data_IF_952072740691
#
_entry.id   IF_952072740691
#
_cell.length_a   1.000
_cell.length_b   1.000
_cell.length_c   1.000
_cell.angle_alpha   90.00
_cell.angle_beta   90.00
_cell.angle_gamma   90.00
#
_symmetry.space_group_name_H-M   'P 1'
#
loop_
_entity.id
_entity.type
_entity.pdbx_description
1 polymer ?
#
# COMPACT_ATOMS: atom_id res chain seq x y z
N UNK A 1 4.18 -9.14 -11.40
CA UNK A 1 3.77 -8.07 -10.40
C UNK A 1 2.56 -8.01 -9.46
N UNK A 2 1.59 -7.26 -10.05
CA UNK A 2 0.75 -7.05 -9.86
C UNK A 2 -0.41 -7.99 -9.90
N UNK A 3 -0.43 -8.84 -11.03
CA UNK A 3 -0.88 -10.53 -11.32
C UNK A 3 -0.90 -11.37 -10.36
N UNK A 4 0.72 -11.13 -9.83
CA UNK A 4 0.81 -12.62 -8.71
C UNK A 4 0.33 -12.12 -7.21
N UNK A 5 0.38 -10.66 -6.84
CA UNK A 5 0.11 -10.11 -5.71
C UNK A 5 -1.87 -9.98 -6.11
N UNK A 6 -1.79 -10.03 -7.08
CA UNK A 6 -3.96 -10.55 -6.73
C UNK A 6 -3.73 -11.70 -7.06
N UNK A 7 -3.04 -12.52 -7.18
CA UNK A 7 -3.21 -14.33 -7.18
C UNK A 7 -2.76 -14.40 -5.63
N UNK A 8 -1.96 -14.33 -5.35
CA UNK A 8 -1.85 -14.02 -3.20
C UNK A 8 -3.02 -13.78 -3.04
N UNK A 9 -3.69 -13.12 -3.25
CA UNK A 9 -4.99 -12.89 -2.66
C UNK A 9 -6.29 -13.56 -3.22
N UNK A 10 -5.91 -14.53 -3.82
CA UNK A 10 -7.10 -15.62 -4.01
C UNK A 10 -8.19 -15.09 -4.93
N UNK A 11 -7.57 -13.61 -5.53
CA UNK A 11 -8.43 -12.59 -6.76
C UNK A 11 -8.54 -13.15 -8.28
N UNK A 12 -9.90 -13.57 -8.69
CA UNK A 12 -10.02 -14.35 -9.84
C UNK A 12 -9.42 -12.65 -11.11
N UNK A 13 -8.14 -13.37 -11.75
CA UNK A 13 -7.72 -11.90 -12.87
C UNK A 13 -8.08 -12.25 -14.18
N UNK A 14 -9.07 -13.20 -14.20
CA UNK A 14 -9.70 -13.64 -15.45
C UNK A 14 -10.68 -13.00 -15.53
N UNK A 15 -11.54 -13.04 -14.41
CA UNK A 15 -12.82 -11.80 -14.15
C UNK A 15 -12.42 -10.09 -14.16
N UNK A 16 -11.67 -10.18 -13.95
CA UNK A 16 -11.08 -8.64 -13.37
C UNK A 16 -9.54 -8.34 -13.37
N UNK A 17 -9.29 -8.35 -15.02
CA UNK A 17 -8.14 -8.51 -15.73
C UNK A 17 -7.64 -6.72 -15.26
N UNK A 18 -6.49 -6.22 -14.86
CA UNK A 18 -5.94 -5.02 -14.21
C UNK A 18 -6.41 -4.05 -15.07
N UNK A 19 -6.74 -3.93 -16.46
CA UNK A 19 -7.32 -2.55 -17.05
C UNK A 19 -8.90 -2.71 -17.32
N UNK A 20 -9.25 -3.60 -16.72
CA UNK A 20 -11.04 -3.33 -16.01
C UNK A 20 -11.34 -2.79 -14.38
N UNK A 21 -9.79 -3.24 -13.50
CA UNK A 21 -10.29 -2.36 -12.27
C UNK A 21 -10.31 -1.06 -12.18
N UNK A 22 -11.78 -0.73 -11.35
CA UNK A 22 -11.97 0.61 -11.40
C UNK A 22 -12.24 0.83 -9.79
N UNK A 23 -11.87 2.08 -10.39
CA UNK A 23 -12.48 3.01 -8.69
C UNK A 23 -13.51 2.67 -7.67
N UNK A 24 -14.51 2.65 -8.95
CA UNK A 24 -16.44 2.37 -8.69
C UNK A 24 -15.78 1.10 -8.38
N UNK A 25 -15.85 0.00 -8.60
CA UNK A 25 -15.76 -1.94 -7.89
C UNK A 25 -15.05 -1.57 -6.81
N UNK A 26 -14.20 -0.63 -6.59
CA UNK A 26 -13.01 -1.05 -5.57
C UNK A 26 -14.22 -0.39 -3.90
N UNK A 27 -14.39 1.05 -4.37
CA UNK A 27 -15.65 1.72 -3.66
C UNK A 27 -16.81 0.90 -3.32
N UNK A 28 -17.30 0.10 -3.92
CA UNK A 28 -19.21 -0.90 -3.57
C UNK A 28 -17.99 -1.97 -3.32
N UNK A 29 -16.76 -2.29 -3.04
CA UNK A 29 -16.21 -3.53 -2.53
C UNK A 29 -16.17 -2.96 -1.00
N UNK A 30 -15.60 -2.16 -0.28
CA UNK A 30 -15.68 -1.47 0.94
C UNK A 30 -16.95 -1.45 1.54
N UNK A 31 -17.84 -0.64 0.66
CA UNK A 31 -19.01 -0.65 0.80
C UNK A 31 -20.36 -1.84 1.51
N UNK A 32 -19.53 -3.15 0.94
CA UNK A 32 -20.69 -4.23 1.14
C UNK A 32 -19.03 -4.75 2.19
N UNK A 33 -18.35 -4.71 2.69
CA UNK A 33 -17.35 -4.71 3.82
C UNK A 33 -17.79 -4.19 5.12
N UNK A 34 -18.19 -3.01 4.49
CA UNK A 34 -19.18 -2.51 5.88
C UNK A 34 -20.47 -2.72 6.31
N UNK A 35 -21.20 -3.23 5.37
CA UNK A 35 -22.16 -4.04 5.43
C UNK A 35 -21.76 -5.34 6.61
N UNK A 36 -21.06 -5.79 5.97
CA UNK A 36 -20.35 -7.29 6.54
C UNK A 36 -20.00 -6.89 7.74
N UNK A 37 -19.41 -5.80 7.82
CA UNK A 37 -19.09 -5.41 9.60
C UNK A 37 -20.20 -5.29 10.40
N UNK A 38 -20.98 -4.22 10.00
CA UNK A 38 -22.19 -3.88 10.57
C UNK A 38 -23.38 -5.43 11.24
N UNK A 39 -23.20 -6.23 9.85
CA UNK A 39 -23.61 -7.36 10.28
C UNK A 39 -23.20 -8.20 11.14
N UNK A 40 -21.92 -8.46 11.29
CA UNK A 40 -21.13 -9.08 12.29
C UNK A 40 -21.36 -8.89 13.50
N UNK A 41 -21.72 -7.11 13.85
CA UNK A 41 -21.90 -6.58 14.92
C UNK A 41 -23.57 -6.80 15.47
N UNK A 42 -24.15 -6.80 14.63
CA UNK A 42 -25.62 -7.40 14.72
C UNK A 42 -25.94 -8.65 15.21
N UNK A 43 -24.84 -9.79 14.87
CA UNK A 43 -24.85 -10.77 14.78
C UNK A 43 -25.53 -11.70 14.01
N UNK A 44 -25.50 -11.45 12.88
CA UNK A 44 -26.31 -11.47 11.49
C UNK A 44 -25.70 -11.92 10.69
N UNK A 45 -25.76 -13.73 10.31
CA UNK A 45 -24.80 -14.18 9.62
C UNK A 45 -25.53 -14.54 8.50
N UNK A 46 -26.36 -14.17 7.72
CA UNK A 46 -26.98 -14.36 6.43
C UNK A 46 -26.56 -13.44 5.15
N UNK A 47 -25.63 -12.72 5.69
CA UNK A 47 -25.23 -11.43 4.04
C UNK A 47 -23.76 -11.84 4.00
N UNK A 48 -23.30 -12.77 3.92
CA UNK A 48 -21.32 -12.68 4.34
C UNK A 48 -21.01 -13.35 2.83
N UNK A 49 -21.38 -13.20 1.55
CA UNK A 49 -21.20 -13.57 0.20
C UNK A 49 -21.39 -12.93 -0.49
N UNK A 50 -21.92 -10.96 -0.23
CA UNK A 50 -22.31 -9.91 -1.37
C UNK A 50 -20.71 -9.55 -1.98
N UNK A 51 -19.75 -9.44 -1.17
CA UNK A 51 -18.15 -9.66 -1.45
C UNK A 51 -17.80 -10.00 -2.63
N UNK A 52 -18.48 -11.61 -2.53
CA UNK A 52 -17.40 -11.96 -3.65
C UNK A 52 -17.95 -11.80 -5.25
N UNK A 53 -19.32 -11.37 -5.00
CA UNK A 53 -19.97 -11.04 -6.30
C UNK A 53 -19.29 -9.86 -6.81
N UNK A 54 -19.10 -8.64 -5.82
CA UNK A 54 -18.55 -6.98 -6.60
C UNK A 54 -17.02 -7.28 -6.68
N UNK A 55 -16.67 -8.47 -6.36
CA UNK A 55 -14.69 -8.58 -6.20
C UNK A 55 -14.89 -9.99 -6.81
N UNK A 56 -14.27 -10.34 -7.83
CA UNK A 56 -14.01 -11.69 -8.39
C UNK A 56 -13.00 -12.49 -7.70
N UNK A 57 -13.41 -13.80 -6.75
CA UNK A 57 -12.35 -14.59 -6.29
C UNK A 57 -12.53 -15.98 -6.52
N UNK A 58 -10.84 -16.00 -6.74
CA UNK A 58 -10.93 -17.48 -7.61
C UNK A 58 -10.53 -18.79 -6.50
N UNK A 59 -11.91 -19.65 -6.08
CA UNK A 59 -12.09 -20.75 -4.99
C UNK A 59 -11.79 -22.02 -5.60
N UNK A 60 -11.45 -21.76 -6.98
CA UNK A 60 -12.04 -22.96 -7.72
C UNK A 60 -12.95 -23.84 -7.90
N UNK A 61 -13.13 -24.91 -7.33
CA UNK A 61 -14.41 -25.60 -7.45
C UNK A 61 -14.98 -25.70 -6.03
N UNK A 62 -14.75 -24.91 -5.06
CA UNK A 62 -14.83 -24.58 -3.51
C UNK A 62 -16.07 -23.46 -3.22
N UNK A 63 -17.58 -23.68 -2.72
CA UNK A 63 -18.17 -22.55 -2.24
C UNK A 63 -17.22 -21.10 -1.44
N UNK A 64 -17.60 -20.20 -2.03
CA UNK A 64 -16.60 -18.71 -1.23
C UNK A 64 -17.01 -19.33 0.03
N UNK A 65 -15.88 -18.60 0.54
CA UNK A 65 -15.78 -18.95 2.16
C UNK A 65 -17.19 -17.77 2.93
N UNK A 66 -17.69 -18.29 4.07
CA UNK A 66 -18.40 -16.86 4.89
C UNK A 66 -17.23 -16.09 5.68
N UNK A 67 -16.91 -14.58 5.72
CA UNK A 67 -16.67 -13.68 6.28
C UNK A 67 -17.14 -13.27 7.70
N UNK A 68 -17.51 -14.07 8.30
CA UNK A 68 -17.66 -14.54 9.94
C UNK A 68 -16.90 -13.71 11.35
N UNK A 69 -15.55 -13.57 10.71
CA UNK A 69 -14.57 -13.11 11.83
C UNK A 69 -14.22 -11.83 11.08
N UNK A 70 -13.61 -10.87 12.43
CA UNK A 70 -13.30 -9.44 12.55
C UNK A 70 -11.49 -9.81 11.86
N UNK A 71 -10.86 -10.79 12.06
CA UNK A 71 -9.44 -10.96 11.41
C UNK A 71 -9.52 -11.27 9.93
N UNK A 72 -10.59 -11.72 9.51
CA UNK A 72 -10.78 -12.19 8.14
C UNK A 72 -11.56 -10.95 7.14
N UNK A 73 -12.16 -10.51 8.13
CA UNK A 73 -12.73 -9.54 6.95
C UNK A 73 -11.83 -8.01 7.30
N UNK A 74 -11.06 -7.89 8.52
CA UNK A 74 -9.47 -6.87 8.18
C UNK A 74 -8.70 -7.38 6.80
N UNK A 75 -8.76 -8.82 6.85
CA UNK A 75 -7.89 -8.91 5.87
C UNK A 75 -8.28 -9.09 4.28
N UNK A 76 -10.01 -8.62 4.34
CA UNK A 76 -10.19 -8.36 3.28
C UNK A 76 -10.05 -7.11 3.01
N UNK A 77 -9.88 -5.94 3.81
CA UNK A 77 -10.06 -4.17 3.47
C UNK A 77 -8.53 -4.20 3.38
N UNK A 78 -7.48 -4.79 4.08
CA UNK A 78 -6.22 -5.04 3.33
C UNK A 78 -5.99 -5.26 2.06
N UNK A 79 -6.82 -6.27 1.46
CA UNK A 79 -7.36 -6.73 0.18
C UNK A 79 -7.54 -5.48 -0.53
N UNK A 80 -8.01 -4.88 -0.52
CA UNK A 80 -9.43 -3.99 -0.74
C UNK A 80 -8.08 -2.79 -1.35
N UNK A 81 -7.34 -2.14 -0.12
CA UNK A 81 -6.70 -1.39 -0.02
C UNK A 81 -5.15 -1.81 -0.99
N UNK A 82 -4.96 -2.81 -1.05
CA UNK A 82 -3.88 -3.16 -1.78
C UNK A 82 -4.91 -3.11 -3.56
N UNK A 83 -5.80 -3.35 -3.84
CA UNK A 83 -6.38 -3.47 -5.31
C UNK A 83 -7.09 -1.75 -5.85
N UNK A 84 -6.96 -0.56 -4.36
CA UNK A 84 -7.20 0.41 -4.86
C UNK A 84 -5.42 1.30 -5.66
N UNK A 85 -4.42 0.72 -4.36
CA UNK A 85 -3.07 1.03 -4.91
C UNK A 85 -2.98 0.47 -6.56
N UNK A 86 -3.12 -0.64 -6.61
CA UNK A 86 -3.16 -1.25 -7.93
C UNK A 86 -3.53 -0.11 -9.18
N UNK A 87 -4.76 -0.02 -8.72
CA UNK A 87 -5.57 1.08 -9.95
C UNK A 87 -4.72 1.87 -9.96
N UNK A 88 -4.86 3.12 -9.09
CA UNK A 88 -4.51 4.36 -9.39
C UNK A 88 -2.54 4.09 -9.99
N UNK A 89 -1.66 2.90 -10.01
CA UNK A 89 -0.64 2.62 -10.55
C UNK A 89 -0.89 2.54 -11.96
N UNK A 90 -1.85 1.78 -12.39
CA UNK A 90 -2.51 1.80 -13.44
C UNK A 90 -2.73 2.96 -14.21
N UNK A 91 -3.50 3.79 -13.72
CA UNK A 91 -4.18 5.05 -13.76
C UNK A 91 -2.84 6.00 -14.38
N UNK A 92 -1.57 5.93 -13.61
CA UNK A 92 -0.47 6.94 -13.58
C UNK A 92 0.16 6.34 -14.49
N UNK A 93 0.40 5.19 -14.99
CA UNK A 93 0.73 4.51 -16.41
C UNK A 93 0.67 4.81 -17.25
N UNK A 94 -1.43 4.96 -17.93
CA UNK A 94 -1.92 5.31 -18.78
C UNK A 94 -1.52 6.20 -18.99
N UNK A 95 -1.64 7.71 -17.86
CA UNK A 95 -1.48 8.91 -17.94
C UNK A 95 0.24 9.13 -18.50
N UNK A 96 0.99 8.41 -18.37
CA UNK A 96 2.67 8.24 -19.31
C UNK A 96 2.90 8.05 -20.20
N UNK A 97 1.67 6.76 -20.68
CA UNK A 97 1.49 6.39 -22.11
C UNK A 97 0.96 7.51 -22.87
N UNK A 98 0.01 8.31 -22.56
CA UNK A 98 -0.71 8.95 -23.37
C UNK A 98 0.01 10.47 -23.26
N UNK A 99 0.89 10.59 -22.67
CA UNK A 99 1.55 11.90 -23.02
C UNK A 99 3.13 11.83 -23.96
N UNK A 100 3.07 10.70 -24.31
CA UNK A 100 4.06 9.61 -25.15
C UNK A 100 3.28 9.96 -26.22
N UNK A 101 2.44 9.80 -26.30
CA UNK A 101 1.70 10.10 -27.94
C UNK A 101 1.60 11.56 -28.36
N UNK A 102 1.40 12.58 -27.44
CA UNK A 102 1.32 13.83 -27.91
C UNK A 102 2.78 14.67 -27.91
N UNK A 103 3.97 14.16 -27.65
CA UNK A 103 5.40 14.35 -27.58
C UNK A 103 6.31 13.93 -28.98
N UNK A 104 6.32 14.27 -30.27
CA UNK A 104 6.35 13.87 -31.13
C UNK A 104 8.17 14.07 -31.43
N UNK A 105 9.13 14.89 -30.69
CA UNK A 105 10.04 14.82 -31.13
C UNK A 105 11.05 14.54 -30.47
N UNK A 106 10.58 13.84 -28.92
CA UNK A 106 11.86 13.28 -28.34
C UNK A 106 10.96 12.47 -27.49
N UNK A 107 10.89 11.47 -27.42
CA UNK A 107 10.38 10.78 -26.07
C UNK A 107 10.86 10.07 -25.19
N UNK A 108 11.14 10.43 -24.01
CA UNK A 108 12.34 9.62 -23.36
C UNK A 108 12.20 8.40 -23.03
N UNK A 109 13.13 7.80 -22.46
CA UNK A 109 12.76 6.03 -22.10
C UNK A 109 11.79 6.02 -21.48
N UNK A 110 11.17 4.75 -21.91
CA UNK A 110 9.93 4.28 -20.80
C UNK A 110 10.22 4.62 -19.72
N UNK A 111 11.52 4.09 -19.31
CA UNK A 111 11.93 3.77 -17.51
C UNK A 111 11.66 5.44 -16.80
N UNK A 112 12.67 6.59 -17.56
CA UNK A 112 12.85 7.62 -17.29
C UNK A 112 11.37 8.36 -17.11
N UNK A 113 10.32 8.17 -17.87
CA UNK A 113 8.89 8.48 -17.73
C UNK A 113 8.34 7.56 -16.74
N UNK A 114 8.17 6.76 -16.27
CA UNK A 114 7.61 6.01 -15.43
C UNK A 114 8.64 6.16 -14.15
N UNK A 115 9.84 6.71 -13.97
CA UNK A 115 10.13 7.44 -12.84
C UNK A 115 9.51 8.66 -13.06
N UNK A 116 9.66 9.55 -13.70
CA UNK A 116 9.29 10.91 -13.47
C UNK A 116 7.50 11.31 -13.48
N UNK A 117 7.07 10.47 -13.70
CA UNK A 117 5.24 10.06 -13.62
C UNK A 117 4.83 9.70 -11.85
N UNK A 118 6.04 9.63 -10.74
CA UNK A 118 6.31 8.91 -9.07
C UNK A 118 6.55 10.49 -8.94
N UNK A 119 7.23 11.57 -9.06
CA UNK A 119 7.10 12.61 -8.75
C UNK A 119 7.79 12.55 -7.30
N UNK A 120 8.87 11.56 -7.38
CA UNK A 120 9.75 11.53 -6.42
C UNK A 120 11.42 10.90 -6.40
N UNK A 121 12.37 12.43 -6.17
CA UNK A 121 13.58 11.56 -6.15
C UNK A 121 14.22 10.43 -5.34
N UNK A 122 14.85 9.03 -6.28
CA UNK A 122 15.26 8.76 -5.52
C UNK A 122 16.64 8.80 -5.86
N UNK A 123 17.70 8.38 -4.69
CA UNK A 123 19.11 8.97 -4.91
C UNK A 123 19.72 7.28 -4.01
N UNK A 124 20.14 6.54 -4.88
CA UNK A 124 21.18 5.71 -4.29
C UNK A 124 22.08 5.75 -3.43
N UNK A 125 21.99 5.15 -2.27
CA UNK A 125 22.77 5.52 -0.81
C UNK A 125 24.33 4.55 -0.93
N UNK A 126 25.66 5.25 -1.36
CA UNK A 126 26.66 4.38 -0.97
C UNK A 126 27.06 3.28 0.03
N UNK A 127 27.44 2.52 -0.07
CA UNK A 127 27.14 1.30 0.67
C UNK A 127 28.15 1.32 1.57
N UNK A 128 29.19 2.24 1.74
CA UNK A 128 30.32 2.71 2.39
C UNK A 128 29.74 3.90 3.15
N UNK A 129 28.66 4.67 2.87
CA UNK A 129 28.57 5.69 3.78
C UNK A 129 27.79 5.36 5.16
N UNK A 130 27.47 6.58 5.84
CA UNK A 130 27.65 6.24 7.53
C UNK A 130 26.01 5.42 7.77
N UNK A 131 25.15 6.39 6.27
CA UNK A 131 23.86 6.55 7.43
C UNK A 131 23.73 4.67 6.54
N UNK A 132 23.82 4.31 5.38
CA UNK A 132 23.91 2.60 5.06
C UNK A 132 24.62 2.17 6.17
N UNK A 133 25.54 1.41 6.60
CA UNK A 133 26.01 1.29 7.66
C UNK A 133 24.88 1.33 9.55
N UNK A 134 24.23 2.91 9.59
CA UNK A 134 23.18 2.59 10.44
C UNK A 134 21.86 2.19 10.15
N UNK A 135 21.60 1.74 8.48
CA UNK A 135 20.11 0.88 8.45
C UNK A 135 21.13 -0.55 8.47
N UNK A 136 21.90 -0.99 8.12
CA UNK A 136 22.55 -2.03 8.22
C UNK A 136 22.17 -2.82 9.46
N UNK A 137 23.32 -1.80 10.51
CA UNK A 137 23.23 -2.14 11.60
C UNK A 137 21.50 -2.12 12.42
N UNK A 138 20.54 -1.54 11.96
CA UNK A 138 19.24 -1.56 12.39
C UNK A 138 18.20 -2.71 11.79
N UNK A 139 18.61 -2.90 10.53
CA UNK A 139 18.10 -4.32 10.16
C UNK A 139 18.14 -5.72 11.05
N UNK A 140 20.03 -5.52 11.36
CA UNK A 140 20.46 -6.72 11.76
C UNK A 140 20.13 -6.71 13.11
N UNK A 141 20.26 -6.09 14.03
CA UNK A 141 19.38 -5.36 15.52
C UNK A 141 17.75 -6.08 15.64
N UNK A 142 16.80 -5.24 14.48
CA UNK A 142 15.71 -5.31 14.96
C UNK A 142 14.82 -5.87 13.90
N UNK A 143 15.12 -6.88 12.65
CA UNK A 143 14.81 -7.16 11.93
C UNK A 143 14.85 -8.99 11.86
N UNK A 144 14.06 -9.59 11.36
CA UNK A 144 13.75 -10.87 10.68
C UNK A 144 15.58 -11.52 10.49
N UNK A 145 16.05 -12.83 11.46
CA UNK A 145 16.94 -13.03 11.25
C UNK A 145 17.10 -14.15 9.85
N UNK A 146 18.37 -13.65 9.00
CA UNK A 146 18.58 -14.30 7.43
C UNK A 146 18.07 -13.47 6.52
N UNK A 147 17.89 -11.51 6.77
CA UNK A 147 18.09 -10.74 5.33
C UNK A 147 19.05 -10.03 5.32
N UNK A 148 19.14 -9.99 3.70
CA UNK A 148 20.44 -9.34 3.70
C UNK A 148 19.67 -8.22 3.07
N UNK A 149 20.91 -7.05 3.25
CA UNK A 149 20.41 -5.87 2.97
C UNK A 149 21.63 -5.37 1.72
N UNK A 150 19.93 -5.37 0.34
CA UNK A 150 20.58 -5.76 -1.15
C UNK A 150 21.18 -3.89 -1.28
N UNK A 151 20.47 -2.87 -1.51
CA UNK A 151 20.54 -1.57 -1.58
C UNK A 151 19.67 -1.13 -0.79
N UNK A 152 19.86 0.67 -0.58
CA UNK A 152 19.15 1.64 0.11
C UNK A 152 19.03 2.58 -0.37
N UNK A 153 17.78 3.19 -1.01
CA UNK A 153 17.44 4.24 -1.90
C UNK A 153 17.46 5.58 -0.87
N UNK A 154 17.77 6.96 -0.89
CA UNK A 154 17.04 7.82 0.02
C UNK A 154 15.86 8.04 -1.31
N UNK A 155 14.89 8.79 -0.24
CA UNK A 155 13.88 9.14 -0.98
C UNK A 155 13.39 10.20 -0.57
N UNK A 156 13.12 11.38 -1.69
CA UNK A 156 12.24 12.58 -1.30
C UNK A 156 11.33 12.57 -2.17
N UNK A 157 10.12 13.03 -1.55
CA UNK A 157 8.76 12.81 -2.14
C UNK A 157 8.70 14.17 -2.33
N UNK A 158 8.07 15.02 -3.51
CA UNK A 158 7.43 16.45 -3.56
C UNK A 158 6.22 16.52 -2.66
N UNK A 159 7.08 18.08 -1.98
CA UNK A 159 6.24 18.73 -1.43
C UNK A 159 6.16 17.86 0.19
N UNK A 160 6.33 16.90 0.47
CA UNK A 160 6.79 16.04 1.92
C UNK A 160 8.02 16.64 3.10
N UNK A 161 8.88 17.50 2.33
CA UNK A 161 9.91 17.93 3.61
C UNK A 161 8.79 19.59 3.88
N UNK A 162 8.04 20.25 3.30
CA UNK A 162 7.68 21.06 3.39
C UNK A 162 6.50 21.13 4.74
N UNK A 163 5.69 19.93 4.34
CA UNK A 163 4.64 19.70 4.96
C UNK A 163 5.12 18.77 6.46
N UNK A 164 5.99 18.16 6.61
CA UNK A 164 7.14 17.72 7.80
C UNK A 164 7.16 18.92 8.79
N UNK A 165 7.77 19.76 8.01
CA UNK A 165 8.49 21.40 8.48
C UNK A 165 7.39 21.45 9.87
N UNK A 166 6.47 21.55 9.77
CA UNK A 166 4.99 21.85 10.10
C UNK A 166 5.45 21.15 11.51
N UNK A 167 6.01 19.98 11.77
CA UNK A 167 6.07 19.39 13.17
C UNK A 167 7.69 19.37 13.76
N UNK A 168 8.11 20.46 13.27
CA UNK A 168 9.59 20.85 13.71
C UNK A 168 9.76 20.92 14.76
N UNK A 169 8.56 21.50 15.82
CA UNK A 169 8.43 21.55 17.50
C UNK A 169 8.41 20.24 18.08
N UNK A 170 8.41 18.85 17.34
CA UNK A 170 8.35 17.95 18.00
C UNK A 170 9.74 17.31 18.59
N UNK A 171 9.79 17.46 19.55
CA UNK A 171 11.73 16.42 20.12
C UNK A 171 11.15 14.50 19.72
N UNK A 172 10.12 14.23 19.90
CA UNK A 172 10.29 12.61 19.93
C UNK A 172 9.90 12.07 18.51
N UNK A 173 11.32 11.99 17.59
CA UNK A 173 11.20 11.74 16.32
C UNK A 173 12.08 10.65 16.48
N UNK A 174 11.47 9.54 15.69
CA UNK A 174 11.91 8.13 15.80
C UNK A 174 12.07 7.47 14.02
N UNK A 175 12.93 6.75 13.93
CA UNK A 175 13.00 6.12 12.56
C UNK A 175 12.41 4.66 12.31
N UNK A 176 11.45 4.86 11.73
CA UNK A 176 10.55 3.11 11.90
C UNK A 176 10.67 2.25 10.76
N UNK A 177 10.41 1.41 10.68
CA UNK A 177 10.24 0.45 9.81
C UNK A 177 8.78 0.61 9.10
N UNK A 178 8.88 0.77 7.79
CA UNK A 178 7.27 0.39 7.35
C UNK A 178 7.65 -0.83 6.32
N UNK A 179 6.60 -1.94 6.23
CA UNK A 179 7.02 -2.97 5.34
C UNK A 179 5.59 -3.06 4.66
N UNK A 180 5.85 -2.72 3.42
CA UNK A 180 4.76 -2.46 1.94
C UNK A 180 4.82 -3.96 0.68
N UNK A 181 3.85 -4.39 0.50
CA UNK A 181 3.67 -4.89 -0.87
C UNK A 181 3.97 -4.72 -1.92
N UNK A 182 5.12 -4.95 -2.32
CA UNK A 182 5.87 -4.59 -3.72
C UNK A 182 4.71 -3.93 -5.24
N UNK A 183 3.83 -4.51 -5.21
CA UNK A 183 2.54 -4.18 -6.23
C UNK A 183 2.21 -2.61 -5.23
N UNK A 184 2.38 -1.72 -4.27
CA UNK A 184 2.21 -1.06 -3.24
C UNK A 184 3.05 0.07 -3.41
N UNK A 185 4.25 -0.14 -3.97
CA UNK A 185 5.37 0.61 -4.01
C UNK A 185 5.32 1.59 -5.31
N UNK A 186 4.81 1.41 -5.97
CA UNK A 186 4.38 2.31 -7.63
C UNK A 186 3.56 3.76 -7.36
N UNK A 187 3.06 3.79 -5.64
CA UNK A 187 2.49 4.84 -5.64
C UNK A 187 3.36 5.85 -4.04
N UNK A 188 4.04 6.91 -5.01
CA UNK A 188 4.74 7.92 -4.07
C UNK A 188 3.59 9.12 -4.37
N UNK A 189 2.41 9.20 -4.97
CA UNK A 189 2.12 10.12 -5.32
C UNK A 189 1.12 10.83 -4.12
N UNK A 190 2.03 12.39 -4.22
CA UNK A 190 1.40 12.95 -2.47
C UNK A 190 0.20 13.88 -3.09
N UNK A 191 -0.23 13.89 -4.35
CA UNK A 191 -1.29 14.18 -5.04
C UNK A 191 -3.16 13.93 -4.97
N UNK A 192 -2.90 12.27 -5.04
CA UNK A 192 -4.11 11.60 -4.74
C UNK A 192 -4.33 11.06 -3.53
N UNK A 193 -4.45 11.37 -2.78
CA UNK A 193 -5.63 11.28 -1.48
C UNK A 193 -6.80 10.66 -1.86
N UNK A 194 -6.98 9.39 -1.64
CA UNK A 194 -8.35 8.59 -1.53
C UNK A 194 -9.19 9.23 -0.12
N UNK A 195 -9.77 10.34 -0.70
CA UNK A 195 -11.19 10.36 0.13
C UNK A 195 -11.89 9.53 0.67
N UNK A 196 -12.38 8.60 1.63
CA UNK A 196 -14.06 8.18 1.64
C UNK A 196 -14.94 8.82 2.58
N UNK A 197 -15.95 8.99 2.27
CA UNK A 197 -16.99 9.19 3.07
C UNK A 197 -16.89 8.57 4.44
N UNK A 198 -17.07 8.59 5.22
CA UNK A 198 -17.08 7.69 6.29
C UNK A 198 -18.69 8.24 7.44
N UNK A 199 -19.46 7.83 7.39
CA UNK A 199 -20.36 8.57 8.25
C UNK A 199 -20.70 10.03 8.69
N UNK A 200 -20.77 11.15 7.18
CA UNK A 200 -20.70 12.14 6.89
C UNK A 200 -19.73 13.13 7.56
N UNK A 201 -17.96 12.31 7.79
CA UNK A 201 -16.99 12.79 8.04
C UNK A 201 -16.22 12.21 7.00
N UNK A 202 -15.46 13.14 6.24
CA UNK A 202 -14.26 12.48 4.95
C UNK A 202 -13.29 11.99 5.90
N UNK A 203 -13.12 10.92 5.22
CA UNK A 203 -11.54 9.98 6.13
C UNK A 203 -10.57 9.66 4.94
N UNK A 204 -9.80 10.26 5.16
CA UNK A 204 -8.39 9.66 4.20
C UNK A 204 -7.35 8.62 5.19
N UNK A 205 -6.88 8.00 5.00
CA UNK A 205 -6.21 6.53 5.23
C UNK A 205 -5.31 7.44 6.22
N UNK A 206 -4.87 6.88 7.88
CA UNK A 206 -5.39 8.01 8.46
C UNK A 206 -3.97 8.66 8.61
N UNK A 207 -4.07 9.83 8.45
CA UNK A 207 -3.15 11.00 9.57
C UNK A 207 -4.52 11.80 10.71
N UNK A 208 -4.05 10.97 11.69
CA UNK A 208 -4.07 11.35 12.93
C UNK A 208 -3.52 11.06 14.36
N UNK A 209 -3.63 11.89 14.98
CA UNK A 209 -3.09 11.37 16.66
C UNK A 209 -2.38 9.91 17.27
N UNK A 210 -1.60 9.70 16.91
CA UNK A 210 -0.70 8.74 17.36
C UNK A 210 -2.13 7.47 18.00
N UNK A 211 -2.47 6.35 17.77
CA UNK A 211 -3.12 6.05 18.60
C UNK A 211 -2.35 4.59 19.14
N UNK A 212 -2.68 4.44 20.58
CA UNK A 212 -1.54 4.04 21.33
C UNK A 212 -1.75 2.42 20.85
N UNK A 213 -1.99 1.54 20.09
CA UNK A 213 -1.96 0.13 19.65
C UNK A 213 -0.99 -1.04 20.69
N UNK A 214 -1.32 -1.08 21.82
CA UNK A 214 -0.61 -2.26 22.52
C UNK A 214 -0.32 -3.43 21.83
N UNK A 215 -2.03 -3.67 21.19
CA UNK A 215 -2.27 -5.02 20.65
C UNK A 215 -1.30 -5.71 19.47
N UNK A 216 -0.22 -4.19 19.27
CA UNK A 216 0.99 -4.60 18.27
C UNK A 216 2.01 -4.45 18.73
N UNK A 217 2.31 -4.13 20.18
CA UNK A 217 3.50 -3.98 20.35
C UNK A 217 4.28 -5.71 20.08
N UNK A 218 5.44 -5.18 19.52
CA UNK A 218 6.22 -6.29 19.16
C UNK A 218 5.90 -6.52 17.60
N UNK A 219 4.97 -6.71 16.82
CA UNK A 219 4.43 -6.83 15.68
C UNK A 219 5.55 -7.12 14.62
N UNK A 220 5.85 -7.85 13.52
CA UNK A 220 6.47 -7.36 12.23
C UNK A 220 5.52 -7.81 11.27
N UNK A 221 5.74 -6.58 10.16
CA UNK A 221 4.95 -6.75 9.04
C UNK A 221 6.00 -6.90 8.10
N UNK A 222 6.00 -8.30 7.25
CA UNK A 222 6.43 -8.63 5.54
C UNK A 222 5.65 -9.49 5.08
N UNK A 223 6.03 -8.70 3.80
CA UNK A 223 5.55 -9.41 2.20
C UNK A 223 6.88 -9.85 1.52
N UNK A 224 7.38 -11.01 1.54
CA UNK A 224 8.71 -11.41 0.46
C UNK A 224 7.62 -11.46 -0.50
N UNK A 225 8.34 -10.38 -1.89
CA UNK A 225 7.90 -11.10 -3.14
C UNK A 225 8.08 -12.05 -3.76
N UNK A 226 8.28 -12.29 -4.68
CA UNK A 226 8.25 -13.91 -5.97
C UNK A 226 9.89 -13.86 -5.50
N UNK A 227 11.01 -13.13 -5.45
CA UNK A 227 12.57 -13.42 -5.64
C UNK A 227 13.04 -13.08 -4.23
N UNK A 228 11.96 -13.42 -3.34
CA UNK A 228 12.67 -13.55 -1.85
C UNK A 228 13.18 -12.18 -1.77
N UNK A 229 12.58 -10.89 -2.18
CA UNK A 229 13.02 -9.06 -1.85
C UNK A 229 11.84 -9.00 -1.09
N UNK A 230 12.13 -8.02 -0.36
CA UNK A 230 10.75 -7.29 0.49
C UNK A 230 11.37 -5.89 0.23
N UNK A 231 10.68 -4.94 0.08
CA UNK A 231 11.00 -3.22 0.00
C UNK A 231 10.28 -3.16 1.56
N UNK A 232 11.99 -2.64 2.17
CA UNK A 232 11.14 -2.29 3.91
C UNK A 232 11.39 -0.76 3.66
N UNK A 233 10.38 0.56 4.02
CA UNK A 233 11.01 1.57 4.26
C UNK A 233 11.53 2.14 5.47
N UNK A 234 12.00 3.38 5.59
CA UNK A 234 12.26 4.15 6.39
C UNK A 234 11.96 5.06 6.52
N UNK A 235 10.48 5.52 7.70
CA UNK A 235 9.90 6.85 7.41
C UNK A 235 10.38 7.19 9.14
N UNK A 236 10.54 8.86 8.98
CA UNK A 236 10.81 9.44 10.14
C UNK A 236 9.39 9.52 10.28
N UNK A 237 8.97 8.96 11.73
CA UNK A 237 7.77 9.17 12.19
C UNK A 237 7.83 10.37 13.66
N UNK A 238 7.00 11.38 13.73
CA UNK A 238 6.55 11.78 15.10
C UNK A 238 5.68 11.17 16.17
N UNK A 239 6.38 10.51 17.19
CA UNK A 239 5.36 10.25 17.99
C UNK A 239 5.45 10.84 19.35
N UNK A 240 4.46 11.22 19.54
CA UNK A 240 4.27 11.70 21.14
C UNK A 240 4.18 10.82 22.16
N UNK A 241 4.74 10.92 23.39
CA UNK A 241 4.52 10.19 24.34
C UNK A 241 3.14 10.42 25.11
#
# INVERSE_FOLDING_TARGET
MFKEAMTSMNLDIKKMPLGKLSKQQIAKGFEALEEIEAAIKRGERNKLEELFTIIPHNFGRNRPPVISDDYVLQGKKEMLLVLADIEVAQSLKAESEKAKEEMKDMVPHPVDQNYQSLKCKLSLMDKKSKEFKITEKYLNATGRKGLTLVDVWEVERDTEAERFMENDALENRKLLWHGTNVAVVAIFDPSEEVFIEFDGKKVAVPRGKAIKQQQYQGSSFFNIGPRGRLPLWRTEECVSV
#
